data_IF_050830705187
#
_entry.id   IF_050830705187
#
_cell.length_a   1.000
_cell.length_b   1.000
_cell.length_c   1.000
_cell.angle_alpha   90.00
_cell.angle_beta   90.00
_cell.angle_gamma   90.00
#
_symmetry.space_group_name_H-M   'P 1'
#
loop_
_entity.id
_entity.type
_entity.pdbx_description
1 polymer ?
#
# COMPACT_ATOMS: atom_id res chain seq x y z
N UNK A 1 7.94 6.86 -2.83
CA UNK A 1 9.12 6.81 -4.21
C UNK A 1 8.15 5.74 -5.56
N UNK A 2 8.98 6.20 -6.61
CA UNK A 2 8.79 5.49 -7.70
C UNK A 2 9.99 4.39 -7.99
N UNK A 3 10.39 3.47 -8.74
CA UNK A 3 10.78 2.88 -9.23
C UNK A 3 12.34 3.15 -10.01
N UNK A 4 12.26 4.21 -10.99
CA UNK A 4 12.87 5.18 -10.90
C UNK A 4 13.76 5.50 -9.93
N UNK A 5 13.22 6.75 -9.34
CA UNK A 5 13.96 7.04 -7.80
C UNK A 5 14.58 5.68 -7.23
N UNK A 6 13.86 4.45 -6.87
CA UNK A 6 14.50 3.49 -5.92
C UNK A 6 15.79 3.04 -6.97
N UNK A 7 16.00 3.00 -7.99
CA UNK A 7 17.19 2.20 -9.03
C UNK A 7 18.36 3.50 -8.89
N UNK A 8 18.01 4.72 -9.32
CA UNK A 8 18.78 6.01 -9.61
C UNK A 8 20.01 5.94 -8.57
N UNK A 9 19.77 5.75 -7.18
CA UNK A 9 21.13 5.49 -6.27
C UNK A 9 21.24 4.77 -5.30
N UNK A 10 22.22 4.68 -4.82
CA UNK A 10 22.48 3.32 -3.42
C UNK A 10 21.76 4.21 -2.38
N UNK A 11 21.96 5.76 -2.13
CA UNK A 11 21.31 7.05 -1.48
C UNK A 11 19.55 6.91 -1.12
N UNK A 12 19.13 6.50 -2.82
CA UNK A 12 17.22 6.52 -2.42
C UNK A 12 17.35 5.26 -1.92
N UNK A 13 17.99 3.84 -2.55
CA UNK A 13 17.06 2.84 -1.67
C UNK A 13 17.96 2.61 -0.07
N UNK A 14 18.89 3.38 0.51
CA UNK A 14 18.96 3.43 1.83
C UNK A 14 18.14 4.19 2.50
N UNK A 15 17.53 5.37 1.80
CA UNK A 15 16.48 5.97 2.41
C UNK A 15 14.93 5.13 2.58
N UNK A 16 14.90 4.36 1.01
CA UNK A 16 13.56 3.86 0.86
C UNK A 16 13.29 2.83 2.17
N UNK A 17 14.81 2.37 2.69
CA UNK A 17 14.57 0.59 3.43
C UNK A 17 15.10 1.31 4.76
N UNK A 18 15.70 2.47 5.31
CA UNK A 18 15.37 3.09 6.72
C UNK A 18 14.12 3.60 7.04
N UNK A 19 13.44 3.80 5.96
CA UNK A 19 11.89 4.31 6.05
C UNK A 19 11.23 2.89 6.60
N UNK A 20 11.06 2.05 5.72
CA UNK A 20 10.59 0.53 5.84
C UNK A 20 11.16 -0.11 6.91
N UNK A 21 12.14 0.08 7.49
CA UNK A 21 12.55 -0.53 8.90
C UNK A 21 12.10 -0.04 9.93
N UNK A 22 11.74 1.06 10.33
CA UNK A 22 10.86 1.84 11.21
C UNK A 22 9.25 1.66 10.78
N UNK A 23 8.96 1.37 9.77
CA UNK A 23 7.55 1.41 9.46
C UNK A 23 7.19 0.05 9.87
N UNK A 24 8.12 -1.16 9.84
CA UNK A 24 7.72 -2.82 9.77
C UNK A 24 6.90 -3.29 10.36
N UNK A 25 7.48 -2.55 12.30
CA UNK A 25 7.20 -3.44 13.65
C UNK A 25 5.54 -3.17 13.81
N UNK A 26 5.49 -1.90 13.28
CA UNK A 26 3.39 -2.00 13.49
C UNK A 26 2.95 -2.32 11.83
N UNK A 27 3.68 -2.06 11.07
CA UNK A 27 2.92 -2.67 10.00
C UNK A 27 2.76 -3.90 9.84
N UNK A 28 4.23 -5.04 10.08
CA UNK A 28 3.54 -6.32 10.27
C UNK A 28 2.56 -6.80 11.81
N UNK A 29 2.28 -6.05 12.87
CA UNK A 29 1.50 -6.42 13.43
C UNK A 29 0.55 -5.90 13.43
N UNK A 30 -0.19 -5.09 12.49
CA UNK A 30 -1.52 -4.83 11.87
C UNK A 30 -2.34 -6.22 11.86
N UNK A 31 -3.87 -6.00 11.80
CA UNK A 31 -4.62 -7.20 12.41
C UNK A 31 -5.66 -7.11 11.01
N UNK A 32 -6.71 -8.13 10.73
CA UNK A 32 -7.72 -8.31 9.82
C UNK A 32 -9.05 -7.33 10.55
N UNK A 33 -9.38 -6.65 9.84
CA UNK A 33 -10.52 -5.69 10.24
C UNK A 33 -11.86 -6.86 9.45
N UNK A 34 -13.34 -6.39 10.18
CA UNK A 34 -14.31 -6.98 9.95
C UNK A 34 -14.51 -7.43 8.46
N UNK A 35 -14.30 -6.24 7.88
CA UNK A 35 -14.74 -6.61 6.05
C UNK A 35 -13.60 -7.63 5.70
N UNK A 36 -12.19 -8.01 6.08
CA UNK A 36 -11.23 -8.79 5.38
C UNK A 36 -12.34 -10.12 6.38
N UNK A 37 -12.27 -10.08 7.19
CA UNK A 37 -13.33 -11.35 8.09
C UNK A 37 -14.33 -12.21 7.23
N UNK A 38 -15.35 -10.68 7.01
CA UNK A 38 -16.79 -10.65 6.34
C UNK A 38 -16.38 -11.24 4.28
N UNK A 39 -15.42 -10.76 3.71
CA UNK A 39 -14.85 -11.64 2.26
C UNK A 39 -14.28 -12.98 2.77
N UNK A 40 -13.44 -13.40 3.77
CA UNK A 40 -13.11 -14.70 4.07
C UNK A 40 -14.23 -15.60 3.87
N UNK A 41 -15.34 -15.58 4.75
CA UNK A 41 -16.53 -16.24 5.07
C UNK A 41 -17.12 -16.12 3.77
N UNK A 42 -17.71 -14.86 3.42
CA UNK A 42 -18.46 -15.42 1.98
C UNK A 42 -17.35 -15.90 0.54
N UNK A 43 -16.15 -15.92 1.12
CA UNK A 43 -15.63 -16.94 -0.12
C UNK A 43 -15.47 -18.19 0.42
N UNK A 44 -15.42 -18.79 1.74
CA UNK A 44 -15.59 -20.22 2.13
C UNK A 44 -16.70 -20.67 2.02
N UNK A 45 -18.18 -20.06 1.84
CA UNK A 45 -18.83 -20.03 1.34
C UNK A 45 -19.59 -20.60 0.18
N UNK A 46 -18.91 -20.14 -0.59
CA UNK A 46 -18.56 -20.25 -2.08
C UNK A 46 -19.23 -18.79 -3.33
N UNK A 47 -19.37 -18.00 -2.41
CA UNK A 47 -20.08 -16.68 -2.70
C UNK A 47 -19.06 -15.97 -3.68
N UNK A 48 -17.83 -15.73 -3.48
CA UNK A 48 -16.61 -15.38 -3.83
C UNK A 48 -16.05 -16.25 -4.92
N UNK A 49 -15.52 -16.29 -5.82
CA UNK A 49 -14.93 -17.23 -6.43
C UNK A 49 -13.46 -16.87 -6.40
N UNK A 50 -13.17 -15.22 -5.97
CA UNK A 50 -11.70 -15.19 -6.04
C UNK A 50 -11.52 -13.42 -5.47
N UNK A 51 -10.50 -12.99 -5.01
CA UNK A 51 -10.38 -11.69 -4.87
C UNK A 51 -8.77 -11.06 -5.05
N UNK A 52 -9.22 -9.88 -5.82
CA UNK A 52 -7.92 -9.14 -6.07
C UNK A 52 -7.70 -7.78 -5.64
N UNK A 53 -6.39 -7.82 -4.38
CA UNK A 53 -5.70 -6.71 -3.67
C UNK A 53 -5.03 -5.81 -3.93
N UNK A 54 -5.26 -4.34 -4.12
CA UNK A 54 -4.29 -3.72 -4.85
C UNK A 54 -3.22 -3.37 -3.35
N UNK A 55 -3.78 -3.71 -1.85
CA UNK A 55 -3.05 -3.86 -0.81
C UNK A 55 -2.04 -4.97 -0.68
N UNK A 56 -0.72 -4.26 -0.25
CA UNK A 56 0.58 -5.17 -0.08
C UNK A 56 0.73 -5.93 1.31
N UNK A 57 -0.48 -5.87 2.40
CA UNK A 57 -0.16 -6.32 3.61
C UNK A 57 -0.45 -7.81 4.04
N UNK A 58 -1.00 -8.55 3.08
CA UNK A 58 -0.93 -9.75 3.39
C UNK A 58 -2.59 -9.77 4.45
N UNK A 59 -3.61 -8.85 4.52
CA UNK A 59 -4.54 -8.94 5.81
C UNK A 59 -5.81 -9.97 5.34
N UNK A 60 -6.39 -9.82 3.74
CA UNK A 60 -7.08 -11.32 3.23
C UNK A 60 -6.37 -12.13 3.60
N UNK A 61 -5.39 -12.67 3.52
CA UNK A 61 -5.02 -14.09 3.92
C UNK A 61 -4.71 -14.04 4.76
N UNK A 62 -4.51 -13.32 6.24
CA UNK A 62 -4.59 -13.40 8.00
C UNK A 62 -5.57 -13.51 7.91
N UNK A 63 -7.06 -13.30 7.39
CA UNK A 63 -8.25 -13.15 7.48
C UNK A 63 -9.14 -14.73 7.02
N UNK A 64 -8.15 -15.82 6.38
CA UNK A 64 -8.70 -16.91 5.94
C UNK A 64 -9.28 -16.85 4.49
N UNK A 65 -8.62 -15.81 4.05
CA UNK A 65 -8.95 -16.21 2.51
C UNK A 65 -8.38 -16.44 1.83
N UNK A 66 -8.27 -17.21 0.48
CA UNK A 66 -7.34 -18.49 0.05
C UNK A 66 -7.24 -18.12 -1.06
N UNK A 67 -8.07 -17.51 -2.09
CA UNK A 67 -7.99 -16.98 -3.63
C UNK A 67 -7.55 -15.47 -3.67
N UNK A 68 -6.72 -15.46 -3.13
CA UNK A 68 -5.75 -14.00 -2.97
C UNK A 68 -5.32 -13.14 -4.01
N UNK A 69 -5.46 -12.38 -5.46
CA UNK A 69 -4.54 -12.04 -5.67
C UNK A 69 -3.96 -11.20 -5.04
N UNK A 70 -2.65 -10.96 -4.70
CA UNK A 70 -2.03 -9.30 -4.40
C UNK A 70 -1.29 -8.72 -5.74
N UNK A 71 -2.14 -7.80 -6.73
CA UNK A 71 -1.86 -7.15 -7.75
C UNK A 71 -0.76 -6.98 -7.98
N UNK A 72 -0.58 -5.44 -6.44
CA UNK A 72 0.59 -5.13 -6.51
C UNK A 72 1.75 -5.57 -5.63
N UNK A 73 1.86 -6.84 -5.72
CA UNK A 73 2.96 -7.92 -4.54
C UNK A 73 2.36 -7.31 -3.14
N UNK A 74 3.59 -7.78 -2.46
CA UNK A 74 3.40 -8.57 -0.77
C UNK A 74 4.69 -7.22 -0.23
N UNK A 75 4.40 -6.35 0.83
CA UNK A 75 5.68 -5.89 1.66
C UNK A 75 6.49 -7.29 2.37
N UNK A 76 5.41 -8.35 2.77
CA UNK A 76 6.27 -9.60 3.58
C UNK A 76 7.11 -10.12 2.61
N UNK A 77 7.48 -10.03 1.48
CA UNK A 77 8.36 -10.47 0.79
C UNK A 77 9.92 -9.50 -0.15
N UNK A 78 10.63 -10.10 0.30
CA UNK A 78 12.08 -9.27 -0.79
C UNK A 78 12.61 -9.99 -1.62
N UNK A 79 12.48 -9.16 -3.13
CA UNK A 79 13.20 -9.71 -3.85
C UNK A 79 14.46 -9.40 -4.28
N UNK A 80 15.63 -10.33 -5.19
CA UNK A 80 16.55 -9.75 -5.62
C UNK A 80 16.07 -9.08 -7.06
N UNK A 81 16.60 -8.25 -7.04
CA UNK A 81 16.27 -7.75 -9.17
C UNK A 81 17.57 -7.93 -9.93
N UNK A 82 18.52 -8.69 -9.25
CA UNK A 82 19.45 -9.62 -9.77
C UNK A 82 19.45 -10.74 -10.72
N UNK A 83 18.80 -11.85 -9.27
CA UNK A 83 18.62 -13.38 -9.40
C UNK A 83 17.48 -13.79 -9.08
N UNK A 84 16.47 -12.57 -9.01
CA UNK A 84 14.93 -13.35 -8.65
C UNK A 84 14.80 -13.88 -7.29
N UNK A 85 15.64 -14.44 -6.53
CA UNK A 85 15.62 -15.11 -5.28
C UNK A 85 14.69 -14.20 -4.58
N UNK A 86 13.50 -14.81 -4.00
CA UNK A 86 12.89 -14.36 -2.53
C UNK A 86 13.55 -14.74 -1.08
N UNK A 87 13.22 -13.52 -0.46
CA UNK A 87 13.27 -13.82 0.94
C UNK A 87 12.03 -13.20 1.70
N UNK A 88 12.06 -13.89 2.72
CA UNK A 88 11.02 -12.88 4.13
C UNK A 88 11.33 -11.71 4.22
N UNK A 89 10.40 -10.35 4.43
CA UNK A 89 10.73 -9.73 4.65
C UNK A 89 11.08 -9.14 6.19
N UNK A 90 10.89 -10.64 6.89
CA UNK A 90 11.73 -10.58 8.63
C UNK A 90 12.68 -10.97 8.27
N UNK A 91 13.35 -11.27 7.52
CA UNK A 91 15.00 -11.81 7.44
C UNK A 91 15.73 -10.81 7.07
N UNK A 92 15.08 -9.79 5.92
CA UNK A 92 15.69 -8.32 5.62
C UNK A 92 15.66 -7.65 6.84
N UNK A 93 14.35 -7.70 7.83
CA UNK A 93 14.59 -6.70 8.92
C UNK A 93 15.52 -6.88 9.91
N UNK A 94 15.66 -8.31 10.33
CA UNK A 94 17.12 -8.52 11.29
C UNK A 94 18.31 -7.86 10.16
N UNK A 95 18.47 -8.33 9.13
CA UNK A 95 20.06 -8.06 8.38
C UNK A 95 20.44 -6.38 8.30
N UNK A 96 18.94 -5.77 8.02
CA UNK A 96 19.10 -3.90 8.42
C UNK A 96 19.59 -3.85 10.07
N UNK A 97 18.97 -4.70 10.89
CA UNK A 97 19.04 -4.12 12.39
C UNK A 97 20.68 -4.66 12.44
N UNK A 98 20.86 -5.54 12.16
CA UNK A 98 22.97 -6.16 12.66
C UNK A 98 23.53 -5.07 11.44
N UNK A 99 23.37 -4.53 10.55
CA UNK A 99 24.07 -3.43 9.87
C UNK A 99 24.01 -2.30 10.88
N UNK A 100 22.76 -1.94 11.25
CA UNK A 100 22.50 -0.63 11.74
C UNK A 100 22.23 -0.76 12.82
N UNK A 101 22.72 -0.63 13.96
CA UNK A 101 22.90 -1.25 16.06
C UNK A 101 22.05 0.39 16.05
N UNK A 102 22.83 1.14 15.71
CA UNK A 102 22.13 2.61 16.01
C UNK A 102 20.77 2.77 16.03
N UNK A 103 20.08 2.62 14.86
CA UNK A 103 18.27 2.52 14.43
C UNK A 103 18.10 1.71 15.16
N UNK A 104 18.33 0.59 15.47
CA UNK A 104 18.03 -0.54 16.20
C UNK A 104 17.46 -0.15 17.51
N UNK A 105 18.58 0.10 17.91
CA UNK A 105 18.65 0.58 19.27
C UNK A 105 17.24 2.13 19.38
N UNK A 106 17.44 2.91 18.42
CA UNK A 106 16.54 3.82 18.40
C UNK A 106 14.62 3.33 17.82
N UNK A 107 14.94 2.44 17.35
CA UNK A 107 13.76 1.75 16.95
C UNK A 107 13.32 1.49 18.22
N UNK A 108 13.82 0.31 18.92
CA UNK A 108 13.79 -0.18 20.20
C UNK A 108 12.73 0.54 21.56
N UNK A 109 13.73 1.67 21.59
CA UNK A 109 13.50 3.04 22.15
C UNK A 109 11.40 3.33 22.16
N UNK A 110 11.77 3.60 20.45
CA UNK A 110 10.33 3.84 20.22
C UNK A 110 9.26 3.02 20.40
N UNK A 111 9.25 1.62 20.25
CA UNK A 111 8.00 0.62 20.76
C UNK A 111 8.13 0.30 22.23
N UNK A 112 8.94 0.82 22.53
CA UNK A 112 8.83 0.73 24.43
C UNK A 112 8.08 1.68 24.86
N UNK A 113 7.57 2.98 24.11
CA UNK A 113 6.79 4.32 24.86
C UNK A 113 5.36 3.86 24.45
N UNK A 114 5.00 3.92 25.28
CA UNK A 114 3.23 4.10 25.61
C UNK A 114 2.81 5.08 24.44
N UNK A 115 1.90 4.29 23.78
CA UNK A 115 1.08 5.18 23.06
C UNK A 115 0.34 6.03 23.08
N UNK A 116 0.73 7.36 22.79
CA UNK A 116 -0.05 9.00 23.04
C UNK A 116 -1.38 8.71 22.67
N UNK A 117 -2.52 8.09 23.02
CA UNK A 117 -4.04 8.33 22.33
C UNK A 117 -4.15 9.87 21.43
N UNK A 118 -3.62 10.99 21.94
CA UNK A 118 -3.61 11.81 21.06
C UNK A 118 -3.50 11.83 19.91
N UNK A 119 -1.87 12.01 19.97
CA UNK A 119 -0.95 11.41 18.32
C UNK A 119 -1.61 10.56 17.97
N UNK A 120 -2.54 9.33 18.39
CA UNK A 120 -2.80 8.11 17.27
C UNK A 120 -4.21 8.58 16.70
N UNK A 121 -5.01 9.27 17.47
CA UNK A 121 -6.45 10.33 16.99
C UNK A 121 -5.70 10.99 15.99
N UNK A 122 -4.76 11.77 16.14
CA UNK A 122 -4.46 13.05 15.38
C UNK A 122 -4.10 12.72 13.80
N UNK A 123 -3.10 10.95 13.88
CA UNK A 123 -3.02 10.41 12.88
C UNK A 123 -3.64 9.36 11.82
N UNK A 124 -4.72 9.05 12.60
CA UNK A 124 -5.53 8.84 12.32
C UNK A 124 -6.55 9.67 11.52
N UNK A 125 -6.63 11.06 11.82
CA UNK A 125 -7.51 11.92 11.12
C UNK A 125 -6.71 12.61 10.14
N UNK A 126 -5.16 12.61 10.20
CA UNK A 126 -4.36 13.06 8.81
C UNK A 126 -4.51 12.09 7.76
N UNK A 127 -4.38 10.55 8.37
CA UNK A 127 -4.75 9.35 7.68
C UNK A 127 -6.20 9.04 6.86
N UNK A 128 -7.13 9.52 7.52
CA UNK A 128 -8.15 9.68 7.37
C UNK A 128 -8.36 11.09 6.12
N UNK A 129 -8.01 11.76 6.28
CA UNK A 129 -7.67 13.10 5.59
C UNK A 129 -7.22 12.79 4.39
N UNK A 130 -5.67 11.89 4.29
CA UNK A 130 -4.65 12.30 3.09
C UNK A 130 -5.53 10.90 2.00
N UNK A 131 -6.73 9.88 2.43
CA UNK A 131 -7.52 9.49 1.51
C UNK A 131 -8.51 10.59 0.83
N UNK A 132 -8.80 11.81 0.97
CA UNK A 132 -9.24 12.57 0.51
C UNK A 132 -8.43 13.51 -0.28
N UNK A 133 -7.17 13.29 -0.48
CA UNK A 133 -5.88 14.41 -1.29
C UNK A 133 -5.29 13.95 -1.91
N UNK A 134 -6.06 12.38 -2.43
CA UNK A 134 -5.75 12.02 -3.87
C UNK A 134 -7.12 13.15 -4.50
N UNK A 135 -6.85 14.03 -4.35
CA UNK A 135 -7.35 14.93 -4.94
C UNK A 135 -6.39 15.48 -6.02
N UNK A 136 -6.08 15.08 -7.00
CA UNK A 136 -5.74 15.46 -8.47
C UNK A 136 -5.41 16.74 -8.46
N UNK A 137 -3.95 17.08 -8.19
CA UNK A 137 -3.48 17.98 -9.22
C UNK A 137 -3.68 18.07 -10.78
N UNK A 138 -5.05 17.85 -11.14
CA UNK A 138 -5.13 17.94 -12.59
C UNK A 138 -6.92 19.24 -12.54
N UNK A 139 -6.05 19.51 -13.49
CA UNK A 139 -7.02 20.97 -14.37
C UNK A 139 -7.01 22.48 -13.27
N UNK A 140 -6.23 23.16 -13.20
CA UNK A 140 -5.96 24.75 -13.91
C UNK A 140 -4.92 24.95 -14.76
N UNK A 141 -5.70 24.56 -15.71
CA UNK A 141 -5.05 25.50 -17.31
C UNK A 141 -6.42 25.97 -17.54
N UNK A 142 -5.84 27.60 -17.41
CA UNK A 142 -5.87 28.66 -18.13
C UNK A 142 -5.56 30.02 -17.59
N UNK A 143 -5.11 30.79 -18.46
CA UNK A 143 -4.71 32.58 -18.59
C UNK A 143 -4.10 32.95 -17.57
N UNK A 144 -2.72 33.26 -17.99
CA UNK A 144 -2.87 34.45 -18.03
C UNK A 144 -2.05 35.62 -16.92
N UNK A 145 -0.68 36.02 -17.70
CA UNK A 145 -0.15 36.78 -17.53
C UNK A 145 1.41 37.40 -16.77
N UNK A 146 2.38 37.31 -16.88
CA UNK A 146 3.73 37.81 -16.77
C UNK A 146 4.43 38.60 -15.26
N UNK A 147 5.23 39.11 -14.78
CA UNK A 147 6.48 39.53 -14.65
C UNK A 147 7.18 39.54 -13.20
N UNK A 148 8.09 39.74 -13.27
CA UNK A 148 9.08 39.90 -11.99
C UNK A 148 9.92 38.73 -11.56
N UNK A 149 11.50 39.22 -12.13
CA UNK A 149 12.65 39.10 -11.87
C UNK A 149 13.27 39.13 -10.69
N UNK A 150 13.53 38.60 -9.85
CA UNK A 150 14.47 39.27 -9.19
C UNK A 150 15.39 38.05 -8.42
N UNK A 151 17.26 38.28 -8.84
CA UNK A 151 18.15 37.66 -8.34
C UNK A 151 18.31 37.86 -6.76
N UNK A 152 18.53 36.50 -6.36
CA UNK A 152 19.15 37.22 -4.38
C UNK A 152 19.95 36.14 -4.15
N UNK A 153 20.93 36.02 -4.16
CA UNK A 153 22.08 35.22 -3.89
C UNK A 153 22.65 35.40 -2.50
N UNK A 154 22.10 34.22 -1.75
CA UNK A 154 22.08 34.18 -0.83
C UNK A 154 23.61 33.01 -0.23
N UNK A 155 24.31 33.49 1.12
CA UNK A 155 25.38 33.34 1.04
C UNK A 155 25.64 31.46 2.00
N UNK A 156 26.39 30.91 1.78
CA UNK A 156 27.09 29.52 2.22
C UNK A 156 27.30 30.29 4.06
N UNK A 157 26.50 29.43 5.27
CA UNK A 157 26.71 29.59 6.73
C UNK A 157 27.05 28.10 7.07
N UNK A 158 28.04 28.12 8.10
CA UNK A 158 28.54 26.75 8.10
C UNK A 158 27.28 25.98 8.81
N UNK A 159 27.20 24.83 8.59
CA UNK A 159 26.40 23.67 9.04
C UNK A 159 26.74 23.89 10.62
N UNK A 160 25.83 23.85 11.42
CA UNK A 160 24.86 23.87 12.47
C UNK A 160 24.53 22.40 12.88
N UNK A 161 24.89 21.31 13.75
CA UNK A 161 24.62 20.02 14.23
C UNK A 161 23.40 20.34 14.80
N UNK A 162 21.99 20.25 13.99
CA UNK A 162 20.29 20.01 14.47
C UNK A 162 20.89 19.39 15.85
N UNK A 163 19.49 19.17 16.64
CA UNK A 163 20.08 18.89 18.27
C UNK A 163 19.52 17.27 17.53
N UNK A 164 20.13 16.60 17.95
CA UNK A 164 19.76 14.83 18.46
C UNK A 164 18.32 14.83 19.27
N UNK A 165 16.93 14.51 18.62
CA UNK A 165 16.27 14.49 19.49
C UNK A 165 14.61 14.81 18.66
N UNK A 166 14.18 14.34 17.94
CA UNK A 166 13.23 14.65 17.22
C UNK A 166 12.22 13.51 17.97
N UNK A 167 11.42 13.49 19.11
CA UNK A 167 10.15 13.06 19.92
C UNK A 167 9.42 12.67 19.11
N UNK A 168 8.77 12.67 17.57
CA UNK A 168 7.73 13.00 16.80
C UNK A 168 8.07 11.35 16.60
N UNK A 169 6.85 10.67 16.88
CA UNK A 169 6.44 9.08 16.49
C UNK A 169 5.87 9.14 14.65
N UNK A 170 6.79 8.68 14.14
CA UNK A 170 6.64 8.98 12.56
C UNK A 170 5.42 8.62 12.10
N UNK A 171 4.40 9.57 10.85
CA UNK A 171 3.74 9.38 10.15
C UNK A 171 3.54 8.03 9.61
N UNK A 172 2.77 6.83 10.22
CA UNK A 172 2.94 5.47 9.14
C UNK A 172 1.51 6.10 7.34
N UNK A 173 2.15 5.20 6.63
CA UNK A 173 1.84 5.59 5.42
C UNK A 173 0.89 3.94 5.16
N UNK A 174 -0.09 3.55 4.29
CA UNK A 174 -0.71 2.25 4.39
C UNK A 174 -0.14 1.69 3.65
N UNK A 175 1.34 1.77 3.14
CA UNK A 175 2.34 0.54 2.32
C UNK A 175 3.45 0.24 3.73
N UNK A 176 3.06 0.82 4.79
CA UNK A 176 3.54 0.64 5.47
C UNK A 176 5.04 1.48 6.00
N UNK A 177 5.25 2.44 4.74
CA UNK A 177 6.37 3.86 4.66
C UNK A 177 6.05 4.58 6.22
N UNK A 178 6.74 5.51 6.73
CA UNK A 178 7.31 6.29 7.55
C UNK A 178 7.92 7.59 7.08
N UNK A 179 7.25 9.23 7.71
CA UNK A 179 8.09 9.58 7.10
C UNK A 179 9.19 10.35 8.10
N UNK A 180 10.47 10.32 8.01
CA UNK A 180 11.55 10.94 8.77
C UNK A 180 12.28 11.33 8.08
N UNK A 181 12.71 12.51 8.97
CA UNK A 181 13.83 13.90 8.29
C UNK A 181 14.84 12.97 8.35
N UNK A 182 15.71 12.97 7.21
CA UNK A 182 17.71 12.63 6.85
C UNK A 182 17.37 11.34 6.86
N UNK A 183 16.14 10.72 6.86
CA UNK A 183 16.27 8.96 6.28
C UNK A 183 17.42 8.51 5.00
N UNK A 184 17.72 7.54 5.74
CA UNK A 184 18.85 7.00 5.02
C UNK A 184 20.49 7.43 4.81
N UNK A 185 20.59 8.68 5.55
CA UNK A 185 21.98 9.09 6.12
C UNK A 185 22.99 8.26 6.69
N UNK A 186 23.72 7.60 6.53
CA UNK A 186 24.68 6.17 7.31
C UNK A 186 23.93 4.99 7.63
N UNK A 187 22.63 4.57 6.63
CA UNK A 187 21.99 3.66 7.10
C UNK A 187 22.67 2.85 5.47
N UNK A 188 23.07 1.50 6.34
CA UNK A 188 23.39 -0.14 5.50
C UNK A 188 22.23 -0.68 5.13
N UNK A 189 22.42 -0.89 3.80
CA UNK A 189 21.44 -1.57 2.79
C UNK A 189 22.31 -3.13 2.61
N UNK A 190 22.04 -4.19 3.14
CA UNK A 190 22.67 -5.48 2.54
C UNK A 190 21.97 -5.76 1.05
N UNK A 191 23.57 -6.33 0.52
CA UNK A 191 23.44 -6.72 -0.67
C UNK A 191 22.66 -7.86 -0.90
N UNK A 192 22.24 -8.67 -1.70
CA UNK A 192 21.74 -10.04 -2.15
C UNK A 192 22.68 -11.33 -1.44
N UNK A 193 22.52 -11.73 -0.67
CA UNK A 193 23.66 -12.88 -0.16
C UNK A 193 23.88 -13.96 -1.27
N UNK A 194 23.20 -13.98 -2.26
CA UNK A 194 22.93 -15.51 -3.43
C UNK A 194 23.98 -14.60 -4.47
N UNK A 195 24.01 -13.11 -5.09
CA UNK A 195 24.73 -12.84 -6.23
C UNK A 195 25.11 -10.92 -6.45
N UNK A 196 25.17 -10.65 -4.55
CA UNK A 196 25.55 -9.17 -4.83
C UNK A 196 24.00 -7.87 -5.08
N UNK A 197 23.26 -8.55 -5.94
CA UNK A 197 22.06 -7.83 -6.74
C UNK A 197 21.41 -7.29 -5.76
N UNK A 198 20.45 -6.22 -6.12
CA UNK A 198 19.98 -5.16 -5.45
C UNK A 198 18.59 -5.71 -5.20
N UNK A 199 18.40 -5.51 -3.74
CA UNK A 199 17.19 -6.37 -2.76
C UNK A 199 16.20 -4.94 -2.67
N UNK A 200 14.89 -5.38 -3.22
CA UNK A 200 13.41 -4.70 -3.68
C UNK A 200 12.22 -5.13 -2.68
N UNK A 201 11.70 -4.68 -1.75
CA UNK A 201 10.09 -5.23 -1.85
C UNK A 201 9.88 -6.34 -2.52
N UNK A 202 8.86 -7.26 -2.68
CA UNK A 202 8.01 -7.44 -3.80
C UNK A 202 6.32 -6.50 -4.13
N UNK A 203 6.61 -5.53 -4.50
CA UNK A 203 5.57 -4.30 -3.98
C UNK A 203 6.17 -3.65 -5.38
N UNK A 204 4.98 -3.95 -6.42
CA UNK A 204 4.85 -2.79 -7.49
C UNK A 204 4.99 -1.48 -7.36
N UNK A 205 6.46 -1.09 -7.50
CA UNK A 205 6.54 1.07 -7.32
C UNK A 205 5.67 1.61 -7.87
N UNK A 206 4.92 2.54 -7.90
CA UNK A 206 4.92 3.67 -9.47
C UNK A 206 6.03 3.72 -10.31
N UNK A 207 5.63 3.92 -11.49
CA UNK A 207 6.66 3.20 -12.78
C UNK A 207 7.02 2.32 -12.60
N UNK A 208 6.72 1.22 -12.36
CA UNK A 208 7.30 -0.24 -12.27
C UNK A 208 5.85 -1.07 -12.78
N UNK A 209 6.41 -2.53 -13.51
CA UNK A 209 5.20 -2.96 -14.17
C UNK A 209 4.86 -4.14 -13.45
N UNK A 210 3.73 -4.60 -13.09
CA UNK A 210 2.77 -5.74 -12.50
C UNK A 210 3.70 -6.81 -13.62
N UNK A 211 3.90 -8.31 -12.98
CA UNK A 211 3.91 -9.27 -13.64
C UNK A 211 3.32 -9.69 -14.70
N UNK A 212 3.29 -9.85 -15.81
CA UNK A 212 3.30 -11.02 -16.56
C UNK A 212 2.12 -11.59 -15.75
N UNK A 213 2.29 -12.62 -15.25
CA UNK A 213 1.28 -13.82 -14.88
C UNK A 213 0.20 -13.50 -13.86
N UNK A 214 0.93 -12.30 -13.19
CA UNK A 214 -0.25 -11.41 -12.26
C UNK A 214 -1.31 -10.47 -12.90
N UNK A 215 -0.86 -9.87 -14.03
CA UNK A 215 -1.78 -9.33 -15.08
C UNK A 215 -2.61 -10.31 -15.80
N UNK A 216 -2.24 -11.71 -16.21
CA UNK A 216 -3.02 -12.49 -16.80
C UNK A 216 -4.06 -13.36 -16.19
N UNK A 217 -3.71 -13.77 -14.46
CA UNK A 217 -4.24 -14.23 -13.38
C UNK A 217 -5.56 -13.06 -12.99
N UNK A 218 -5.31 -11.73 -12.86
CA UNK A 218 -5.96 -10.60 -12.65
C UNK A 218 -6.89 -10.67 -13.74
N UNK A 219 -6.73 -10.58 -15.19
CA UNK A 219 -7.57 -10.34 -15.86
C UNK A 219 -8.19 -11.53 -16.38
N UNK A 220 -7.78 -12.97 -16.10
CA UNK A 220 -9.05 -14.08 -16.00
C UNK A 220 -9.75 -14.18 -15.04
N UNK A 221 -9.79 -13.74 -13.56
CA UNK A 221 -10.72 -13.43 -12.23
C UNK A 221 -11.24 -12.56 -13.03
N UNK A 222 -11.18 -11.78 -13.49
CA UNK A 222 -11.80 -9.92 -14.31
C UNK A 222 -13.28 -10.56 -15.37
N UNK A 223 -12.01 -11.29 -16.30
CA UNK A 223 -13.15 -11.66 -17.45
C UNK A 223 -14.32 -13.05 -17.21
N UNK A 224 -14.47 -14.19 -15.86
CA UNK A 224 -14.79 -14.81 -15.86
C UNK A 224 -15.99 -15.12 -14.63
N UNK A 225 -16.07 -13.43 -13.87
CA UNK A 225 -16.87 -13.31 -12.81
C UNK A 225 -18.16 -13.10 -13.32
N UNK A 226 -19.17 -13.08 -12.78
CA UNK A 226 -20.87 -13.12 -13.80
C UNK A 226 -20.95 -11.85 -12.39
N UNK A 227 -20.03 -11.26 -11.12
CA UNK A 227 -20.21 -9.98 -10.88
C UNK A 227 -19.08 -9.46 -10.15
N UNK A 228 -18.47 -8.24 -10.53
CA UNK A 228 -17.30 -7.15 -9.58
C UNK A 228 -17.85 -6.66 -9.03
N UNK A 229 -17.68 -7.07 -7.47
CA UNK A 229 -17.29 -5.75 -6.49
C UNK A 229 -16.44 -5.30 -5.98
N UNK A 230 -16.40 -4.10 -5.98
CA UNK A 230 -15.36 -3.16 -5.94
C UNK A 230 -15.31 -2.52 -4.08
N UNK A 231 -14.62 -2.93 -3.66
CA UNK A 231 -14.92 -2.44 -2.59
C UNK A 231 -13.84 -1.42 -2.22
N UNK A 232 -14.05 -0.40 -1.08
CA UNK A 232 -12.96 0.41 -0.61
C UNK A 232 -11.84 1.12 -1.21
N UNK A 233 -12.38 0.80 -3.11
CA UNK A 233 -11.13 1.78 -3.95
C UNK A 233 -11.80 2.29 -4.62
N UNK A 234 -11.00 3.71 -4.89
CA UNK A 234 -11.62 4.20 -6.05
C UNK A 234 -11.20 4.33 -7.28
N UNK A 235 -10.62 3.21 -7.81
CA UNK A 235 -10.19 2.76 -8.89
C UNK A 235 -9.24 3.76 -9.79
N UNK A 236 -8.63 4.80 -8.91
CA UNK A 236 -7.65 5.48 -10.14
C UNK A 236 -6.72 5.20 -10.09
N UNK A 237 -6.16 4.18 -10.05
CA UNK A 237 -4.62 3.47 -10.49
C UNK A 237 -5.43 2.72 -12.32
N UNK A 238 -4.44 2.53 -13.46
CA UNK A 238 -5.15 2.36 -14.38
C UNK A 238 -5.09 0.65 -14.40
N UNK A 239 -3.99 0.17 -13.86
CA UNK A 239 -3.76 -1.45 -13.34
C UNK A 239 -5.23 -1.69 -12.66
N UNK A 240 -5.84 -1.03 -12.26
CA UNK A 240 -6.83 -1.62 -11.46
C UNK A 240 -8.15 -1.44 -12.27
N UNK A 241 -8.14 -0.45 -12.86
CA UNK A 241 -9.63 0.33 -13.42
C UNK A 241 -9.52 -0.65 -14.82
N UNK A 242 -8.75 -1.00 -15.41
CA UNK A 242 -8.57 -1.98 -16.69
C UNK A 242 -9.37 -3.17 -16.15
N UNK A 243 -9.54 -3.32 -15.31
CA UNK A 243 -10.01 -4.92 -14.73
C UNK A 243 -11.75 -5.11 -14.52
N UNK A 244 -11.76 -3.60 -13.81
CA UNK A 244 -13.19 -3.15 -13.96
C UNK A 244 -13.60 -3.48 -15.60
N UNK A 245 -13.42 -2.51 -16.21
CA UNK A 245 -13.29 -2.14 -17.84
C UNK A 245 -13.48 -3.85 -18.40
N UNK A 246 -12.62 -4.83 -18.38
CA UNK A 246 -12.45 -6.32 -18.55
C UNK A 246 -13.43 -6.74 -17.81
N UNK A 247 -13.92 -6.92 -17.12
CA UNK A 247 -15.29 -7.65 -16.26
C UNK A 247 -16.68 -6.84 -16.88
N UNK A 248 -16.36 -6.07 -17.15
CA UNK A 248 -18.15 -5.06 -17.39
C UNK A 248 -18.08 -5.60 -19.15
N UNK A 249 -16.68 -5.57 -19.92
CA UNK A 249 -16.90 -6.07 -21.21
C UNK A 249 -17.05 -7.54 -21.66
N UNK A 250 -17.07 -8.48 -20.42
CA UNK A 250 -17.09 -9.62 -20.00
C UNK A 250 -18.70 -10.44 -19.91
N UNK A 251 -19.76 -8.83 -19.47
CA UNK A 251 -20.81 -9.01 -19.03
C UNK A 251 -20.70 -8.99 -17.88
N UNK A 252 -20.06 -9.18 -16.59
CA UNK A 252 -20.32 -9.17 -15.49
C UNK A 252 -21.11 -7.58 -14.92
N UNK A 253 -22.05 -8.15 -13.69
CA UNK A 253 -22.26 -6.30 -13.07
C UNK A 253 -21.50 -6.17 -12.12
N UNK A 254 -21.25 -4.81 -12.23
CA UNK A 254 -20.45 -4.08 -11.09
C UNK A 254 -21.45 -3.47 -10.14
N UNK A 255 -20.75 -3.94 -9.11
CA UNK A 255 -20.80 -3.39 -7.71
C UNK A 255 -20.10 -2.32 -6.68
N UNK A 256 -20.00 -1.21 -6.73
CA UNK A 256 -19.12 -0.36 -6.05
C UNK A 256 -20.13 -0.44 -4.41
N UNK A 257 -18.91 -0.79 -3.64
CA UNK A 257 -19.05 -0.17 -2.45
C UNK A 257 -17.64 0.79 -2.21
N UNK A 258 -17.80 1.87 -1.58
CA UNK A 258 -16.93 3.37 -1.78
C UNK A 258 -17.36 4.34 -1.36
N UNK A 259 -16.99 4.87 -0.14
CA UNK A 259 -16.93 6.48 0.66
C UNK A 259 -16.58 7.22 -1.00
N UNK A 260 -16.98 8.22 -1.09
CA UNK A 260 -16.68 9.02 -2.26
C UNK A 260 -16.72 8.73 -3.57
N UNK A 261 -16.42 9.97 -4.42
CA UNK A 261 -15.95 9.33 -6.01
C UNK A 261 -15.18 8.03 -6.29
N UNK A 262 -15.56 7.33 -7.46
CA UNK A 262 -14.67 6.44 -8.08
C UNK A 262 -14.67 6.64 -9.23
N UNK A 263 -13.53 6.20 -10.10
CA UNK A 263 -13.16 6.18 -11.84
C UNK A 263 -14.30 4.99 -12.28
N UNK A 264 -14.67 4.49 -11.57
CA UNK A 264 -16.09 3.79 -12.19
C UNK A 264 -17.01 3.63 -12.35
N UNK A 265 -17.73 4.80 -11.57
CA UNK A 265 -18.99 5.49 -10.89
C UNK A 265 -19.82 5.06 -11.85
N UNK A 266 -19.49 5.42 -13.44
CA UNK A 266 -20.43 5.36 -14.81
C UNK A 266 -20.53 4.41 -15.67
N UNK A 267 -19.66 3.33 -15.06
CA UNK A 267 -19.79 1.76 -15.11
C UNK A 267 -20.26 1.05 -14.64
N UNK A 268 -20.86 1.20 -13.01
CA UNK A 268 -21.30 0.54 -11.87
C UNK A 268 -23.16 0.70 -12.43
N UNK A 269 -23.30 -0.46 -12.04
CA UNK A 269 -24.68 -1.42 -11.75
C UNK A 269 -25.37 -0.76 -10.62
N UNK A 270 -25.01 -0.70 -9.50
CA UNK A 270 -24.68 -0.19 -8.60
C UNK A 270 -23.85 0.40 -7.38
N UNK A 271 -24.15 1.22 -6.91
CA UNK A 271 -23.30 1.55 -5.87
C UNK A 271 -23.83 2.04 -4.49
N UNK A 272 -22.85 1.67 -3.68
CA UNK A 272 -23.42 1.68 -2.01
C UNK A 272 -22.32 2.94 -1.35
N UNK A 273 -22.80 3.90 -1.24
CA UNK A 273 -21.42 4.79 -0.26
C UNK A 273 -21.89 4.60 1.47
N UNK A 274 -21.15 3.38 1.50
CA UNK A 274 -20.64 3.65 2.99
C UNK A 274 -19.30 2.27 3.03
N UNK A 275 -19.16 2.37 4.40
CA UNK A 275 -18.09 1.70 4.84
C UNK A 275 -18.03 0.27 4.71
N UNK A 276 -17.03 -0.12 3.72
CA UNK A 276 -16.74 -1.49 3.41
C UNK A 276 -17.19 -2.42 4.67
N UNK A 277 -16.47 -2.28 5.71
CA UNK A 277 -16.65 -3.26 7.40
C UNK A 277 -18.28 -3.43 7.54
N UNK A 278 -19.08 -1.76 7.45
CA UNK A 278 -20.46 -2.10 7.91
C UNK A 278 -21.20 -2.97 6.47
N UNK A 279 -21.18 -2.69 5.11
CA UNK A 279 -21.46 -3.46 4.16
C UNK A 279 -21.34 -4.73 4.37
N UNK A 280 -20.45 -5.16 4.40
CA UNK A 280 -19.50 -6.33 4.20
C UNK A 280 -19.97 -7.17 4.95
N UNK A 281 -20.11 -6.62 6.71
CA UNK A 281 -20.07 -7.82 7.48
C UNK A 281 -21.78 -7.94 7.80
N UNK A 282 -22.74 -7.20 7.02
CA UNK A 282 -24.32 -6.80 7.03
C UNK A 282 -24.52 -8.19 6.25
N UNK A 283 -23.95 -8.08 4.61
CA UNK A 283 -23.98 -9.47 3.27
C UNK A 283 -23.30 -10.34 3.83
N UNK A 284 -22.27 -10.82 4.77
CA UNK A 284 -22.12 -11.85 4.78
C UNK A 284 -22.80 -12.47 6.46
N UNK A 285 -23.65 -12.12 6.56
CA UNK A 285 -25.00 -12.00 7.94
C UNK A 285 -26.46 -12.21 6.94
N UNK A 286 -26.19 -12.03 5.98
CA UNK A 286 -27.60 -12.17 5.03
C UNK A 286 -28.57 -13.33 4.93
N UNK A 287 -29.81 -13.48 5.04
CA UNK A 287 -30.26 -15.11 5.13
C UNK A 287 -29.87 -15.93 3.48
N UNK A 288 -30.11 -15.35 2.71
CA UNK A 288 -29.63 -15.44 1.45
C UNK A 288 -28.13 -16.23 1.45
N UNK A 289 -27.16 -15.71 1.69
CA UNK A 289 -26.32 -15.40 1.98
C UNK A 289 -25.04 -16.38 3.13
N UNK A 290 -26.41 -16.91 3.99
CA UNK A 290 -25.82 -17.80 5.23
C UNK A 290 -25.52 -19.29 4.79
N UNK A 291 -26.23 -19.74 3.65
CA UNK A 291 -26.25 -21.45 3.20
C UNK A 291 -24.86 -21.10 2.31
N UNK A 292 -24.18 -22.09 1.89
CA UNK A 292 -23.33 -22.60 0.56
C UNK A 292 -23.75 -22.08 -0.44
N UNK A 293 -23.33 -21.54 -1.50
CA UNK A 293 -23.47 -21.27 -2.89
C UNK A 293 -23.94 -22.83 -3.21
N UNK A 294 -25.25 -23.07 -4.37
CA UNK A 294 -25.45 -24.22 -4.77
C UNK A 294 -24.51 -24.27 -5.83
N UNK A 295 -24.17 -24.79 -6.79
CA UNK A 295 -23.45 -25.14 -7.94
C UNK A 295 -24.69 -25.94 -8.65
#
# INVERSE_FOLDING_TARGET
MTHQQFMASPANRARYWARSFYGWPRFSATRPNAAHVALAELEQRGWISGLITQNVDRLHSAAGSRNVLELHGTSHEVVCLGCGRRTARADMQRALADLNPAAAAHLATLLTRPADPAAEREQALRVGTSRDNIRVAASASSSGVAAGSQSGAAASGPATAGPAGSTVVPLQRPDGDVELVDAGRGFTVPPCGNCGGVLKPDVVFFGDNIPQERKDRASQLASSCDALVVVGSSVMVYSAFRLVEEAKRAGARLVMVNVGPTRADKLADAKVEARAGEVLTRLARHPQLLLPKIN
#
